data_IF_476751666857
#
_entry.id   IF_476751666857
#
_cell.length_a   1.000
_cell.length_b   1.000
_cell.length_c   1.000
_cell.angle_alpha   90.00
_cell.angle_beta   90.00
_cell.angle_gamma   90.00
#
_symmetry.space_group_name_H-M   'P 1'
#
loop_
_entity.id
_entity.type
_entity.pdbx_description
1 polymer ?
#
# COMPACT_ATOMS: atom_id res chain seq x y z
N UNK A 1 -7.25 -6.62 -6.82
CA UNK A 1 -7.90 -5.46 -7.09
C UNK A 1 -6.25 -4.61 -6.48
N UNK A 2 -5.48 -4.19 -7.55
CA UNK A 2 -3.83 -3.27 -7.15
C UNK A 2 -3.68 -2.43 -7.59
N UNK A 3 -3.29 -1.24 -6.27
CA UNK A 3 -3.29 -0.04 -6.75
C UNK A 3 -1.90 -0.03 -6.69
N UNK A 4 -1.03 1.70 -7.37
CA UNK A 4 0.09 1.98 -7.71
C UNK A 4 0.37 3.09 -6.79
N UNK A 5 1.28 3.40 -5.46
CA UNK A 5 2.11 4.67 -5.40
C UNK A 5 2.20 5.67 -6.30
N UNK A 6 1.79 6.82 -6.24
CA UNK A 6 2.05 7.87 -7.42
C UNK A 6 2.84 8.66 -6.86
N UNK A 7 3.72 8.76 -5.55
CA UNK A 7 4.73 9.44 -4.50
C UNK A 7 5.51 8.84 -3.58
N UNK A 8 6.83 8.80 -3.37
CA UNK A 8 7.07 7.78 -1.84
C UNK A 8 6.64 8.42 -0.86
N UNK A 9 6.50 7.57 0.02
CA UNK A 9 6.33 7.69 1.49
C UNK A 9 7.53 7.40 2.28
N UNK A 10 8.76 8.08 2.52
CA UNK A 10 9.96 7.46 3.18
C UNK A 10 9.46 7.04 4.15
N UNK A 11 8.75 7.40 5.21
CA UNK A 11 8.55 6.75 6.53
C UNK A 11 7.99 5.43 6.73
N UNK A 12 7.07 4.96 5.62
CA UNK A 12 7.17 3.84 5.36
C UNK A 12 7.81 2.52 4.75
N UNK A 13 8.84 3.42 3.88
CA UNK A 13 9.99 2.49 2.67
C UNK A 13 9.41 2.36 1.95
N UNK A 14 7.95 3.48 1.45
CA UNK A 14 7.69 3.08 -0.11
C UNK A 14 8.37 3.70 -0.87
N UNK A 15 8.19 3.20 -2.42
CA UNK A 15 8.60 4.25 -3.05
C UNK A 15 7.61 4.25 -4.45
N UNK A 16 7.56 5.30 -4.73
CA UNK A 16 6.73 5.50 -6.02
C UNK A 16 6.72 3.99 -7.11
N UNK A 17 5.30 3.65 -7.51
CA UNK A 17 5.34 2.62 -8.51
C UNK A 17 5.28 1.37 -7.47
N UNK A 18 5.54 1.62 -6.60
CA UNK A 18 5.15 0.04 -5.57
C UNK A 18 3.34 -0.09 -5.66
N UNK A 19 3.26 -1.31 -5.81
CA UNK A 19 1.71 -2.20 -5.88
C UNK A 19 1.88 -2.48 -4.40
N UNK A 20 0.36 -1.55 -4.48
CA UNK A 20 -0.45 -2.86 -3.37
C UNK A 20 -1.74 -3.27 -3.30
N UNK A 21 -2.30 -3.85 -2.32
CA UNK A 21 -3.68 -4.37 -2.12
C UNK A 21 -4.60 -3.94 -1.56
N UNK A 22 -5.28 -3.08 -1.87
CA UNK A 22 -6.98 -3.06 -0.75
C UNK A 22 -7.26 -4.42 -0.22
N UNK A 23 -7.55 -4.20 1.28
CA UNK A 23 -7.39 -5.23 2.43
C UNK A 23 -8.72 -5.18 3.09
N UNK A 24 -9.32 -3.55 2.82
CA UNK A 24 -10.77 -2.82 3.51
C UNK A 24 -10.71 -1.85 2.92
N UNK A 25 -12.24 -1.33 3.21
CA UNK A 25 -12.52 -0.09 2.63
C UNK A 25 -13.13 0.45 4.57
N UNK A 26 -12.40 1.56 4.87
CA UNK A 26 -12.73 2.15 5.98
C UNK A 26 -13.87 2.96 6.46
N UNK A 27 -13.74 3.59 5.16
CA UNK A 27 -15.08 4.82 4.69
C UNK A 27 -15.38 5.12 3.49
N UNK A 28 -15.84 5.73 2.91
CA UNK A 28 -16.42 5.98 1.79
C UNK A 28 -15.27 6.77 0.72
N UNK A 29 -13.96 7.25 1.66
CA UNK A 29 -12.77 7.43 0.94
C UNK A 29 -11.79 6.68 1.18
N UNK A 30 -11.56 6.51 2.36
CA UNK A 30 -10.50 5.94 2.99
C UNK A 30 -10.41 4.16 3.00
N UNK A 31 -8.92 3.91 2.53
CA UNK A 31 -8.35 2.27 2.35
C UNK A 31 -7.88 1.64 2.66
N UNK A 32 -7.71 0.68 3.81
CA UNK A 32 -6.55 0.18 4.42
C UNK A 32 -5.64 -0.84 2.98
N UNK A 33 -5.02 -0.74 2.61
CA UNK A 33 -4.13 -0.89 1.65
C UNK A 33 -2.98 -1.76 2.29
N UNK A 34 -2.38 -3.03 1.75
CA UNK A 34 -1.10 -3.60 2.24
C UNK A 34 -0.33 -3.77 1.10
N UNK A 35 0.94 -3.37 1.94
CA UNK A 35 2.36 -3.97 0.63
C UNK A 35 3.17 -4.75 1.19
N UNK A 36 3.33 -5.78 0.07
CA UNK A 36 4.32 -6.66 0.13
C UNK A 36 5.52 -6.09 -0.49
N UNK A 37 6.70 -6.49 -0.16
CA UNK A 37 7.85 -7.06 -0.38
C UNK A 37 7.76 -7.65 -1.74
N UNK A 38 8.61 -7.78 -2.92
CA UNK A 38 9.12 -8.25 -3.98
C UNK A 38 8.85 -10.15 -3.60
N UNK A 39 9.10 -10.60 -2.53
CA UNK A 39 8.88 -11.63 -1.92
C UNK A 39 7.61 -12.18 -1.39
N UNK A 40 6.32 -11.24 -1.27
CA UNK A 40 5.35 -11.27 -0.90
C UNK A 40 5.62 -11.27 0.53
N UNK A 41 6.19 -10.65 1.07
CA UNK A 41 5.97 -10.67 2.60
C UNK A 41 5.52 -9.43 2.61
N UNK A 42 4.69 -9.48 3.40
CA UNK A 42 3.83 -7.78 4.43
C UNK A 42 4.94 -6.84 4.80
N UNK A 43 4.94 -5.71 4.18
CA UNK A 43 6.07 -4.71 4.51
C UNK A 43 5.40 -3.76 5.48
N UNK A 44 4.41 -3.45 5.49
CA UNK A 44 3.24 -2.60 6.30
C UNK A 44 2.02 -2.70 5.69
N UNK A 45 1.24 -1.72 6.32
CA UNK A 45 -0.46 -1.18 6.02
C UNK A 45 -0.60 0.23 6.22
N UNK A 46 -1.70 0.75 5.56
CA UNK A 46 -1.39 1.89 5.36
C UNK A 46 -2.90 2.27 5.67
N UNK A 47 -3.80 3.31 5.88
CA UNK A 47 -4.93 3.83 6.12
C UNK A 47 -5.02 5.14 5.42
#
# INVERSE_FOLDING_TARGET
>A
MGIALLQDIPEEKLARGQVGTIVEELDDRTFEVEFADKKGRTMTSLA
#
